data_IF_168801395330
#
_entry.id   IF_168801395330
#
_cell.length_a   1.000
_cell.length_b   1.000
_cell.length_c   1.000
_cell.angle_alpha   90.00
_cell.angle_beta   90.00
_cell.angle_gamma   90.00
#
_symmetry.space_group_name_H-M   'P 1'
#
loop_
_entity.id
_entity.type
_entity.pdbx_description
1 polymer ?
#
# COMPACT_ATOMS: atom_id res chain seq x y z
N UNK A 1 20.79 -6.59 9.33
CA UNK A 1 21.21 -4.92 8.91
C UNK A 1 22.40 -4.92 9.74
N UNK A 2 22.91 -5.19 11.06
CA UNK A 2 23.82 -4.92 11.77
C UNK A 2 25.29 -5.64 11.17
N UNK A 3 24.70 -6.97 10.50
CA UNK A 3 25.97 -7.84 9.81
C UNK A 3 26.13 -7.03 8.60
N UNK A 4 25.36 -6.36 7.91
CA UNK A 4 25.75 -5.19 7.01
C UNK A 4 26.33 -4.39 7.41
N UNK A 5 25.74 -3.29 8.54
CA UNK A 5 26.92 -2.26 9.05
C UNK A 5 27.76 -2.44 9.44
N UNK A 6 28.38 -4.12 9.62
CA UNK A 6 29.36 -4.24 10.27
C UNK A 6 30.40 -4.66 9.77
N UNK A 7 30.26 -5.26 7.88
CA UNK A 7 30.79 -5.28 6.81
C UNK A 7 30.96 -3.84 6.00
N UNK A 8 30.84 -2.53 6.73
CA UNK A 8 30.95 -1.55 6.19
C UNK A 8 29.87 -0.84 5.23
N UNK A 9 28.92 -1.27 5.52
CA UNK A 9 27.65 -0.78 4.54
C UNK A 9 26.94 0.35 5.12
N UNK A 10 26.64 1.06 4.67
CA UNK A 10 26.09 2.26 5.27
C UNK A 10 24.59 2.03 4.92
N UNK A 11 23.99 2.08 6.47
CA UNK A 11 22.67 1.32 7.12
C UNK A 11 21.45 2.83 7.62
N UNK A 12 20.37 2.92 6.96
CA UNK A 12 19.46 3.78 7.36
C UNK A 12 17.85 2.80 7.70
N UNK A 13 18.16 2.90 9.16
CA UNK A 13 16.67 2.20 9.66
C UNK A 13 15.66 3.13 10.04
N UNK A 14 14.60 3.45 9.31
CA UNK A 14 13.22 4.34 10.26
C UNK A 14 12.22 3.07 10.56
N UNK A 15 12.15 3.34 12.21
CA UNK A 15 11.65 2.80 12.95
C UNK A 15 10.43 3.48 13.74
N UNK A 16 9.10 2.53 13.51
CA UNK A 16 7.98 3.06 14.50
C UNK A 16 7.62 2.83 15.73
N UNK A 17 7.91 3.16 17.21
CA UNK A 17 7.61 2.66 17.99
C UNK A 17 6.98 2.73 18.82
N UNK A 18 6.15 3.63 18.16
CA UNK A 18 4.30 3.19 19.19
C UNK A 18 3.54 2.33 17.76
N UNK A 19 4.57 0.64 17.74
CA UNK A 19 4.16 -0.72 17.56
C UNK A 19 3.34 -1.35 18.34
N UNK A 20 1.91 -1.36 18.30
CA UNK A 20 1.45 -2.03 19.22
C UNK A 20 1.22 -3.00 19.43
N UNK A 21 2.32 -3.60 20.50
CA UNK A 21 3.20 -5.07 21.57
C UNK A 21 4.05 -5.16 21.54
N UNK A 22 5.13 -3.97 20.05
CA UNK A 22 5.97 -4.41 20.26
C UNK A 22 7.03 -3.41 20.44
N UNK A 23 6.69 -1.99 21.48
CA UNK A 23 7.27 -1.25 21.64
C UNK A 23 9.15 -1.31 22.65
N UNK A 24 8.62 -2.67 23.42
CA UNK A 24 9.73 -2.57 24.20
C UNK A 24 11.32 -3.25 22.96
N UNK A 25 10.42 -4.00 22.35
CA UNK A 25 11.07 -4.79 21.31
C UNK A 25 12.08 -3.80 20.76
N UNK A 26 10.73 -2.88 19.98
CA UNK A 26 12.17 -1.92 19.10
C UNK A 26 12.67 -0.68 19.71
N UNK A 27 12.53 -0.66 20.70
CA UNK A 27 13.91 0.20 22.06
C UNK A 27 14.56 -0.81 21.84
N UNK A 28 14.96 -1.65 22.00
CA UNK A 28 16.11 -2.89 22.60
C UNK A 28 16.70 -2.58 20.83
N UNK A 29 16.24 -3.18 19.82
CA UNK A 29 16.64 -3.38 18.36
C UNK A 29 17.40 -2.13 18.07
N UNK A 30 16.25 -0.70 18.39
CA UNK A 30 16.87 0.62 17.95
C UNK A 30 18.32 0.86 18.25
N UNK A 31 18.16 0.51 19.89
CA UNK A 31 20.12 0.53 20.79
C UNK A 31 21.08 0.02 20.06
N UNK A 32 20.51 -1.67 19.87
CA UNK A 32 21.34 -2.17 19.51
C UNK A 32 22.32 -2.10 17.88
N UNK A 33 21.25 -1.47 17.07
CA UNK A 33 21.30 -0.78 15.99
C UNK A 33 22.06 0.27 15.61
N UNK A 34 21.92 1.44 16.83
CA UNK A 34 22.57 2.49 16.99
C UNK A 34 24.10 2.43 17.61
N UNK A 35 24.32 1.40 18.14
CA UNK A 35 25.60 0.41 18.73
C UNK A 35 26.38 -0.35 17.55
N UNK A 36 25.86 -0.78 16.50
CA UNK A 36 26.58 -1.21 15.46
C UNK A 36 26.76 -0.18 14.45
N UNK A 37 26.22 0.62 14.81
CA UNK A 37 26.52 2.51 13.93
C UNK A 37 25.95 2.62 12.61
N UNK A 38 24.24 2.25 12.99
CA UNK A 38 23.09 2.12 11.95
C UNK A 38 22.59 3.51 12.17
N UNK A 39 22.07 4.34 11.74
CA UNK A 39 21.78 5.84 11.34
C UNK A 39 20.28 5.20 11.92
N UNK A 40 19.75 5.32 13.01
CA UNK A 40 18.16 5.01 13.33
C UNK A 40 17.28 6.09 13.34
N UNK A 41 16.45 6.58 12.60
CA UNK A 41 15.27 7.37 12.61
C UNK A 41 13.82 6.96 12.92
N UNK A 42 13.39 7.36 14.39
CA UNK A 42 11.91 7.42 14.79
C UNK A 42 11.17 8.40 14.79
N UNK A 43 10.36 7.29 13.24
CA UNK A 43 9.07 7.88 12.65
C UNK A 43 9.11 9.06 12.24
N UNK A 44 7.79 9.70 12.25
CA UNK A 44 7.24 11.60 11.30
C UNK A 44 6.23 11.73 12.58
N UNK A 45 6.78 13.50 13.37
CA UNK A 45 5.30 13.51 14.19
C UNK A 45 4.22 13.56 14.09
N UNK A 46 3.31 13.06 14.09
CA UNK A 46 1.63 13.46 13.66
C UNK A 46 1.42 12.39 12.67
N UNK A 47 2.41 11.67 12.02
CA UNK A 47 2.50 10.21 10.87
C UNK A 47 2.59 9.45 11.63
N UNK A 48 2.15 7.78 11.20
CA UNK A 48 2.29 6.26 12.17
C UNK A 48 3.03 6.03 10.43
N UNK A 49 4.21 5.61 10.32
CA UNK A 49 4.89 4.95 9.52
C UNK A 49 4.17 3.72 9.36
N UNK A 50 3.24 3.24 8.02
CA UNK A 50 2.74 1.66 8.09
C UNK A 50 3.37 1.29 6.69
N UNK A 51 4.13 2.13 5.58
CA UNK A 51 4.61 1.23 4.71
C UNK A 51 5.43 0.41 5.04
N UNK A 52 6.17 -0.77 4.55
CA UNK A 52 7.06 -2.05 4.45
C UNK A 52 8.29 -1.94 3.27
N UNK A 53 9.08 -1.01 3.59
CA UNK A 53 9.57 -0.72 2.54
C UNK A 53 11.20 -1.05 2.80
N UNK A 54 12.32 -1.29 1.56
CA UNK A 54 13.44 -1.76 1.70
C UNK A 54 14.18 -1.23 0.55
N UNK A 55 14.69 -0.14 0.64
CA UNK A 55 15.79 0.58 -0.73
C UNK A 55 17.36 -0.35 -0.23
N UNK A 56 18.12 -0.99 -1.65
CA UNK A 56 19.04 -1.23 -1.02
C UNK A 56 20.09 -0.63 -2.56
N UNK A 57 21.06 0.36 -2.18
CA UNK A 57 21.91 1.35 -3.16
C UNK A 57 22.88 0.01 -3.69
N UNK A 58 23.51 -0.01 -4.84
CA UNK A 58 24.42 -0.95 -5.09
C UNK A 58 25.25 -0.27 -6.54
N UNK A 59 26.33 -1.07 -6.73
CA UNK A 59 27.06 -0.44 -7.63
C UNK A 59 26.65 -0.97 -8.90
N UNK A 60 25.54 -1.64 -9.31
CA UNK A 60 25.20 -2.40 -10.56
C UNK A 60 23.85 -1.44 -10.66
N UNK A 61 23.28 -1.17 -9.82
CA UNK A 61 21.78 -0.30 -10.28
C UNK A 61 20.95 -0.68 -8.56
N UNK A 62 20.48 0.14 -8.18
CA UNK A 62 19.62 -0.20 -6.96
C UNK A 62 18.10 -0.65 -7.22
N UNK A 63 17.64 -1.63 -5.93
CA UNK A 63 16.81 -2.21 -5.74
C UNK A 63 15.97 -2.04 -4.62
N UNK A 64 14.50 -2.53 -4.48
CA UNK A 64 13.51 -1.52 -3.58
C UNK A 64 13.11 -3.41 -3.77
N UNK A 65 12.18 -3.18 -1.97
CA UNK A 65 11.57 -4.38 -1.88
C UNK A 65 10.05 -3.21 -0.83
N UNK A 66 8.57 -3.74 -1.58
CA UNK A 66 7.82 -3.46 -1.52
C UNK A 66 6.61 -3.98 -0.99
N UNK A 67 6.24 -4.16 0.40
CA UNK A 67 5.67 -5.29 0.83
C UNK A 67 3.82 -5.30 1.54
N UNK A 68 2.77 -5.73 1.21
CA UNK A 68 1.48 -5.52 2.15
C UNK A 68 1.71 -5.58 3.65
N UNK A 69 2.81 -7.05 4.13
CA UNK A 69 2.59 -6.82 5.80
C UNK A 69 3.96 -6.65 6.20
N UNK A 70 4.28 -6.81 7.40
CA UNK A 70 5.54 -6.56 7.94
C UNK A 70 6.95 -7.33 7.84
N UNK A 71 7.94 -7.44 7.66
CA UNK A 71 9.39 -7.84 7.88
C UNK A 71 9.33 -8.41 8.98
N UNK A 72 8.21 -9.31 9.83
CA UNK A 72 8.44 -10.13 10.70
C UNK A 72 8.24 -11.54 10.86
N UNK A 73 9.16 -12.53 11.32
CA UNK A 73 8.89 -13.56 11.30
C UNK A 73 7.71 -14.13 11.48
N UNK A 74 7.01 -13.84 13.19
CA UNK A 74 5.55 -14.47 13.28
C UNK A 74 4.84 -14.10 12.18
N UNK A 75 4.53 -12.84 11.66
CA UNK A 75 3.41 -12.04 10.84
C UNK A 75 3.30 -13.17 9.58
N UNK A 76 4.96 -13.19 8.91
CA UNK A 76 5.09 -14.87 7.76
C UNK A 76 4.44 -15.97 8.31
N UNK A 77 3.93 -16.36 9.27
CA UNK A 77 4.11 -17.73 9.28
C UNK A 77 2.57 -18.01 9.56
N UNK A 78 1.62 -16.89 9.43
CA UNK A 78 -0.04 -16.79 9.86
C UNK A 78 -0.93 -15.62 9.26
N UNK A 79 0.34 -14.85 8.22
CA UNK A 79 -0.66 -14.00 7.55
C UNK A 79 0.04 -14.00 5.80
N UNK A 80 -1.13 -14.42 4.77
CA UNK A 80 -0.76 -14.73 3.42
C UNK A 80 -0.67 -12.75 3.40
N UNK A 81 0.95 -12.52 2.62
CA UNK A 81 1.23 -11.01 2.23
C UNK A 81 2.16 -11.36 0.95
N UNK A 82 2.09 -10.52 0.35
CA UNK A 82 3.05 -10.52 -1.00
C UNK A 82 3.73 -9.29 -1.30
N UNK A 83 5.04 -10.03 -1.23
CA UNK A 83 6.56 -8.76 -1.52
C UNK A 83 7.01 -8.53 -2.66
N UNK A 84 6.97 -7.18 -3.60
CA UNK A 84 7.79 -7.54 -4.74
C UNK A 84 9.10 -6.66 -4.42
N UNK A 85 9.80 -7.67 -5.43
CA UNK A 85 10.93 -6.91 -5.17
C UNK A 85 11.59 -6.35 -6.57
N UNK A 86 12.06 -5.37 -7.39
CA UNK A 86 12.09 -4.45 -8.42
C UNK A 86 13.44 -3.43 -7.99
N UNK A 87 14.12 -3.65 -9.39
CA UNK A 87 15.06 -3.04 -9.86
C UNK A 87 14.44 -1.78 -11.19
N UNK A 88 13.00 -1.90 -11.63
CA UNK A 88 12.58 -0.87 -12.24
C UNK A 88 12.93 0.53 -11.67
N UNK A 89 13.58 1.35 -12.55
CA UNK A 89 14.17 2.35 -12.31
C UNK A 89 13.21 3.65 -11.20
N UNK A 90 12.42 3.51 -11.99
CA UNK A 90 11.26 5.00 -11.67
C UNK A 90 10.53 4.62 -10.03
N UNK A 91 10.04 3.03 -9.93
CA UNK A 91 9.52 2.68 -8.59
C UNK A 91 10.45 2.73 -7.80
N UNK A 92 12.12 2.35 -7.75
CA UNK A 92 13.09 2.33 -7.03
C UNK A 92 12.85 3.61 -6.51
N UNK A 93 13.45 4.65 -7.66
CA UNK A 93 14.16 6.14 -7.17
C UNK A 93 12.79 6.43 -6.04
N UNK A 94 11.50 6.29 -6.89
CA UNK A 94 10.47 6.49 -5.86
C UNK A 94 9.70 5.81 -4.11
N UNK A 95 10.52 4.98 -4.18
CA UNK A 95 10.86 4.41 -2.85
C UNK A 95 12.01 4.72 -1.83
N UNK A 96 12.90 5.32 -2.55
CA UNK A 96 14.05 6.52 -1.88
C UNK A 96 13.33 7.82 -1.73
N UNK A 97 12.55 8.39 -2.68
CA UNK A 97 11.82 9.22 -2.12
C UNK A 97 10.79 9.50 -1.05
N UNK A 98 10.71 7.91 -0.64
CA UNK A 98 9.45 7.69 0.34
C UNK A 98 10.39 8.12 1.49
N UNK A 99 11.65 7.64 1.77
CA UNK A 99 12.61 7.62 2.40
C UNK A 99 13.45 9.25 2.73
N UNK A 100 13.14 10.15 1.74
CA UNK A 100 13.68 11.33 1.86
C UNK A 100 12.34 12.15 2.46
N UNK A 101 11.15 12.03 2.34
CA UNK A 101 10.18 12.32 2.72
C UNK A 101 9.53 12.08 4.06
N UNK A 102 9.75 11.27 4.67
CA UNK A 102 9.96 10.23 6.17
C UNK A 102 10.89 11.45 6.80
N UNK A 103 12.54 11.66 6.31
CA UNK A 103 13.02 11.96 7.22
C UNK A 103 12.80 14.09 6.96
N UNK A 104 12.24 14.08 6.25
CA UNK A 104 12.38 15.57 5.80
C UNK A 104 10.75 16.24 5.17
N UNK A 105 9.43 15.71 5.78
CA UNK A 105 8.01 15.97 5.61
C UNK A 105 7.82 17.09 5.25
N UNK A 106 8.94 18.44 5.53
CA UNK A 106 8.62 19.76 5.47
C UNK A 106 8.82 20.02 4.04
N UNK A 107 9.63 19.08 3.11
CA UNK A 107 9.62 19.32 1.47
C UNK A 107 8.76 18.31 0.75
N UNK A 108 8.25 19.45 -0.47
CA UNK A 108 7.32 18.96 -1.26
C UNK A 108 7.67 17.94 -2.09
N UNK A 109 7.57 16.65 -1.89
CA UNK A 109 7.45 15.11 -2.94
C UNK A 109 6.37 15.38 -3.79
N UNK A 110 6.42 15.11 -5.30
CA UNK A 110 5.97 14.53 -6.21
C UNK A 110 5.94 13.09 -6.65
N UNK A 111 5.08 12.10 -6.26
CA UNK A 111 4.98 10.57 -6.78
C UNK A 111 4.31 10.49 -8.27
N UNK A 112 4.97 9.88 -9.13
CA UNK A 112 4.60 9.49 -10.10
C UNK A 112 3.80 8.14 -10.68
N UNK A 113 4.77 7.44 -10.07
CA UNK A 113 4.64 5.68 -9.83
C UNK A 113 3.75 5.24 -8.73
N UNK A 114 4.58 5.41 -7.52
CA UNK A 114 3.90 5.19 -5.97
C UNK A 114 2.78 5.88 -6.04
N UNK A 115 1.44 5.62 -5.26
CA UNK A 115 0.53 5.87 -4.47
C UNK A 115 0.74 6.21 -2.77
N UNK A 116 1.40 7.44 -2.60
CA UNK A 116 1.62 7.58 -1.38
C UNK A 116 0.76 8.75 -0.38
N UNK A 117 0.42 8.24 0.68
CA UNK A 117 -0.21 8.62 1.88
C UNK A 117 0.38 9.16 2.99
N UNK A 118 0.21 10.69 3.16
CA UNK A 118 -1.05 11.41 3.39
C UNK A 118 -0.93 12.47 2.34
N UNK A 119 0.17 12.04 0.88
CA UNK A 119 0.17 12.88 0.09
C UNK A 119 -0.96 13.41 -1.22
N UNK A 120 -1.06 12.22 -1.87
CA UNK A 120 -1.63 12.20 -3.12
C UNK A 120 -2.45 10.84 -3.08
N UNK A 121 -2.88 9.69 -2.18
CA UNK A 121 -3.21 8.10 -2.92
C UNK A 121 -4.85 8.46 -2.92
N UNK A 122 -5.35 9.38 -1.84
CA UNK A 122 -6.89 9.02 -2.23
C UNK A 122 -6.77 9.71 -3.37
N UNK A 123 -6.81 10.98 -3.67
CA UNK A 123 -6.55 11.99 -4.87
C UNK A 123 -6.50 10.92 -6.03
N UNK A 124 -5.80 9.64 -6.21
CA UNK A 124 -5.05 9.13 -7.14
C UNK A 124 -6.03 8.12 -7.65
N UNK A 125 -6.63 7.63 -6.32
CA UNK A 125 -7.23 6.37 -6.16
C UNK A 125 -8.96 6.89 -6.84
N UNK A 126 -9.46 8.20 -6.45
CA UNK A 126 -10.58 8.30 -6.49
C UNK A 126 -10.13 8.39 -8.35
N UNK A 127 -9.29 9.29 -8.47
CA UNK A 127 -8.81 9.37 -10.27
C UNK A 127 -9.44 7.93 -11.19
N UNK A 128 -8.49 7.18 -10.54
CA UNK A 128 -8.65 6.00 -11.24
C UNK A 128 -10.03 5.56 -11.00
N UNK A 129 -10.65 5.24 -9.92
CA UNK A 129 -12.16 4.70 -9.86
C UNK A 129 -13.28 6.10 -10.79
N UNK A 130 -13.07 7.53 -11.48
CA UNK A 130 -13.47 8.45 -12.16
C UNK A 130 -13.30 7.58 -13.28
N UNK A 131 -12.18 7.17 -13.98
CA UNK A 131 -11.38 6.54 -15.15
C UNK A 131 -12.58 5.68 -15.17
N UNK A 132 -12.71 4.57 -14.33
CA UNK A 132 -13.77 3.10 -14.66
C UNK A 132 -14.79 3.72 -14.79
N UNK A 133 -15.58 4.75 -14.35
CA UNK A 133 -16.50 5.53 -14.56
C UNK A 133 -16.81 6.17 -16.51
N UNK A 134 -15.46 6.70 -16.48
CA UNK A 134 -15.73 7.26 -17.97
C UNK A 134 -15.46 6.25 -19.23
N UNK A 135 -14.93 5.45 -18.84
CA UNK A 135 -14.94 4.45 -19.30
C UNK A 135 -16.11 3.05 -19.74
N UNK A 136 -16.73 2.73 -18.69
CA UNK A 136 -18.08 2.79 -18.95
C UNK A 136 -19.29 3.31 -19.69
N UNK A 137 -19.10 4.50 -19.27
CA UNK A 137 -19.90 5.54 -20.38
C UNK A 137 -19.50 5.88 -21.57
N UNK A 138 -18.16 5.21 -22.05
CA UNK A 138 -17.71 5.31 -23.16
C UNK A 138 -17.53 3.59 -24.19
N UNK A 139 -18.52 2.93 -23.21
CA UNK A 139 -18.51 1.28 -23.88
C UNK A 139 -17.36 0.78 -23.91
N UNK A 140 -16.45 1.11 -22.80
CA UNK A 140 -14.76 0.28 -23.05
C UNK A 140 -15.25 -0.58 -21.49
N UNK A 141 -14.21 -1.26 -21.88
CA UNK A 141 -14.20 -2.40 -20.47
C UNK A 141 -13.74 -1.43 -19.05
N UNK A 142 -14.47 -1.56 -18.33
CA UNK A 142 -14.52 -0.81 -17.15
C UNK A 142 -15.28 -1.68 -15.96
N UNK A 143 -14.26 -1.90 -14.84
CA UNK A 143 -14.34 -2.52 -13.55
C UNK A 143 -13.37 -2.50 -12.73
N UNK A 144 -13.71 -2.89 -11.08
CA UNK A 144 -12.97 -2.71 -10.19
C UNK A 144 -12.56 -3.61 -9.41
N UNK A 145 -10.99 -4.26 -9.33
CA UNK A 145 -11.42 -5.59 -7.98
C UNK A 145 -10.52 -4.92 -7.36
N UNK A 146 -11.08 -5.09 -5.63
CA UNK A 146 -9.83 -4.52 -4.63
C UNK A 146 -10.11 -5.67 -3.56
N UNK A 147 -8.76 -6.12 -2.83
CA UNK A 147 -8.83 -6.42 -1.67
C UNK A 147 -8.48 -5.90 -1.15
N UNK A 148 -8.93 -5.77 0.49
CA UNK A 148 -8.54 -5.05 1.47
C UNK A 148 -8.81 -5.52 2.85
N UNK A 149 -8.47 -4.59 3.76
CA UNK A 149 -8.91 -5.50 5.06
C UNK A 149 -9.60 -4.78 5.50
N UNK A 150 -9.88 -3.13 5.47
CA UNK A 150 -11.13 -2.40 6.03
C UNK A 150 -11.66 -1.67 4.56
N UNK A 151 -12.61 -1.07 4.71
CA UNK A 151 -13.28 0.19 3.80
C UNK A 151 -14.59 0.77 4.52
N UNK A 152 -13.64 1.99 5.30
CA UNK A 152 -14.93 2.85 5.93
C UNK A 152 -14.24 4.78 5.19
N UNK A 153 -13.87 4.99 4.65
CA UNK A 153 -13.38 5.90 3.90
C UNK A 153 -14.88 6.51 3.05
N UNK A 154 -14.90 7.24 3.42
CA UNK A 154 -16.71 8.13 3.24
C UNK A 154 -16.68 8.53 1.53
N UNK A 155 -15.18 9.21 1.25
CA UNK A 155 -15.25 9.67 0.01
C UNK A 155 -14.92 8.34 -1.11
N UNK A 156 -14.00 7.45 -0.90
CA UNK A 156 -13.76 6.14 -1.82
C UNK A 156 -15.64 5.37 -1.64
N UNK A 157 -16.09 5.17 -0.46
CA UNK A 157 -17.34 4.63 -0.46
C UNK A 157 -18.33 5.28 -1.44
N UNK A 158 -18.64 6.66 -1.47
CA UNK A 158 -19.58 7.58 -2.15
C UNK A 158 -18.62 7.41 -4.02
N UNK A 159 -17.30 7.44 -4.41
CA UNK A 159 -17.18 7.11 -5.56
C UNK A 159 -17.44 5.87 -6.05
N UNK A 160 -17.80 4.41 -4.93
CA UNK A 160 -17.55 3.19 -5.91
C UNK A 160 -19.34 3.02 -5.78
N UNK A 161 -20.48 3.68 -5.12
CA UNK A 161 -21.57 4.17 -5.48
C UNK A 161 -21.91 4.22 -7.01
N UNK A 162 -20.71 5.96 -6.99
CA UNK A 162 -21.38 6.45 -8.29
C UNK A 162 -20.74 5.74 -9.39
N UNK A 163 -19.93 4.61 -9.22
CA UNK A 163 -19.12 3.71 -10.28
C UNK A 163 -20.20 2.55 -10.63
N UNK A 164 -20.28 1.94 -9.45
CA UNK A 164 -21.60 1.16 -9.49
C UNK A 164 -22.68 1.84 -10.15
N UNK A 165 -23.67 2.94 -9.88
CA UNK A 165 -24.61 3.63 -10.60
C UNK A 165 -24.04 4.30 -12.15
N UNK A 166 -23.00 4.19 -12.43
CA UNK A 166 -22.75 3.87 -13.80
C UNK A 166 -22.91 2.66 -14.31
N UNK A 167 -22.83 1.80 -13.87
CA UNK A 167 -22.82 0.23 -14.33
C UNK A 167 -21.06 -0.33 -14.22
N UNK A 168 -20.70 -0.01 -13.59
CA UNK A 168 -18.78 -0.23 -13.43
C UNK A 168 -19.39 -1.15 -12.54
N UNK A 169 -18.84 -2.88 -12.68
CA UNK A 169 -18.56 -4.06 -12.01
C UNK A 169 -17.81 -3.93 -11.02
N UNK A 170 -17.96 -3.74 -9.52
CA UNK A 170 -17.12 -3.94 -8.60
C UNK A 170 -16.96 -4.93 -7.91
N UNK A 171 -15.89 -5.76 -7.61
CA UNK A 171 -16.32 -6.90 -6.51
C UNK A 171 -14.50 -7.05 -5.51
N UNK A 172 -15.33 -6.83 -4.43
CA UNK A 172 -14.52 -6.08 -3.01
C UNK A 172 -14.15 -7.22 -2.09
N UNK A 173 -12.82 -7.89 -1.98
CA UNK A 173 -12.80 -8.69 -0.61
C UNK A 173 -12.30 -7.83 0.70
N UNK A 174 -13.22 -8.01 1.66
CA UNK A 174 -13.34 -6.80 2.76
C UNK A 174 -13.01 -8.22 3.98
N UNK A 175 -12.07 -8.21 4.79
CA UNK A 175 -12.20 -9.11 5.95
C UNK A 175 -12.65 -8.87 7.24
N UNK A 176 -12.42 -7.16 7.57
CA UNK A 176 -13.04 -6.53 8.48
C UNK A 176 -14.09 -5.67 8.54
N UNK A 177 -13.92 -4.08 8.88
CA UNK A 177 -14.53 -3.32 8.96
C UNK A 177 -15.14 -2.81 7.47
N UNK A 178 -16.76 -3.15 7.03
CA UNK A 178 -17.13 -2.06 6.06
C UNK A 178 -17.88 -1.41 6.04
N UNK A 179 -17.74 -0.06 5.65
CA UNK A 179 -19.20 0.56 5.92
C UNK A 179 -20.18 0.42 4.37
N UNK A 180 -19.29 0.16 3.20
CA UNK A 180 -20.30 -0.20 2.48
C UNK A 180 -21.54 -1.12 2.65
N UNK A 181 -22.45 -0.52 2.20
CA UNK A 181 -23.66 -1.68 2.01
C UNK A 181 -23.88 -1.86 0.31
N UNK A 182 -24.12 -3.22 0.32
CA UNK A 182 -24.26 -3.45 -1.46
C UNK A 182 -26.03 -4.00 -1.40
N UNK A 183 -26.73 -4.13 -2.14
CA UNK A 183 -27.86 -4.61 -2.53
C UNK A 183 -28.91 -3.60 -2.31
N UNK A 184 -28.61 -2.10 -2.35
CA UNK A 184 -29.29 -0.84 -2.79
C UNK A 184 -29.71 -0.82 -3.91
N UNK A 185 -31.14 -0.60 -4.29
CA UNK A 185 -31.25 -1.10 -5.67
C UNK A 185 -30.99 0.51 -6.20
N UNK A 186 -30.37 0.60 -7.54
CA UNK A 186 -30.14 1.61 -8.33
C UNK A 186 -28.64 2.58 -7.89
N UNK A 187 -28.29 1.85 -6.42
CA UNK A 187 -26.89 2.57 -5.81
C UNK A 187 -26.04 1.69 -6.02
N UNK A 188 -26.31 0.32 -5.72
CA UNK A 188 -24.91 -0.53 -5.21
C UNK A 188 -25.60 -1.86 -6.35
N UNK A 189 -26.08 -2.01 -7.30
CA UNK A 189 -26.55 -3.22 -7.71
C UNK A 189 -25.31 -3.75 -8.52
N UNK A 190 -24.55 -2.76 -9.18
CA UNK A 190 -23.29 -3.35 -9.13
C UNK A 190 -21.83 -3.72 -8.25
N UNK A 191 -22.27 -3.84 -7.24
CA UNK A 191 -20.96 -3.85 -6.46
C UNK A 191 -21.40 -5.21 -5.60
N UNK A 192 -20.26 -6.38 -5.30
CA UNK A 192 -20.44 -7.34 -4.65
C UNK A 192 -19.10 -7.30 -3.89
N UNK A 193 -19.55 -7.73 -2.49
CA UNK A 193 -18.58 -7.89 -1.48
C UNK A 193 -18.33 -8.96 -1.04
N UNK A 194 -17.31 -9.81 -0.53
CA UNK A 194 -17.09 -11.13 0.21
C UNK A 194 -16.44 -11.10 1.00
N UNK A 195 -15.98 -11.84 2.28
CA UNK A 195 -14.66 -11.89 3.05
C UNK A 195 -13.99 -13.51 3.05
N UNK A 196 -12.68 -13.51 3.40
CA UNK A 196 -12.00 -14.55 3.30
C UNK A 196 -11.58 -14.76 4.66
N UNK A 197 -12.40 -15.53 5.11
CA UNK A 197 -11.51 -16.66 6.67
C UNK A 197 -11.16 -17.57 7.04
N UNK A 198 -9.70 -17.96 6.63
CA UNK A 198 -9.36 -19.11 7.34
C UNK A 198 -8.23 -19.15 7.76
N UNK A 199 -7.40 -20.48 8.02
CA UNK A 199 -6.09 -21.04 8.36
C UNK A 199 -5.34 -19.55 8.60
N UNK A 200 -4.88 -18.92 7.57
CA UNK A 200 -4.16 -18.00 7.80
C UNK A 200 -4.93 -16.35 7.56
N UNK A 201 -4.27 -15.64 7.81
CA UNK A 201 -5.01 -14.21 8.13
C UNK A 201 -4.71 -13.48 6.60
N UNK A 202 -5.91 -13.37 5.87
CA UNK A 202 -6.10 -12.58 4.57
C UNK A 202 -5.61 -11.13 4.60
N UNK A 203 -4.12 -10.93 4.66
CA UNK A 203 -3.58 -9.46 5.03
C UNK A 203 -2.93 -8.79 3.52
N UNK A 204 -3.32 -9.10 2.51
CA UNK A 204 -2.83 -8.43 1.28
C UNK A 204 -3.77 -7.38 0.78
N UNK A 205 -3.28 -6.49 0.56
CA UNK A 205 -4.08 -5.11 -0.39
C UNK A 205 -3.83 -5.23 -1.81
N UNK A 206 -4.80 -5.87 -2.55
CA UNK A 206 -4.72 -5.79 -3.85
C UNK A 206 -5.94 -4.55 -4.68
N UNK A 207 -5.30 -3.67 -5.52
CA UNK A 207 -6.13 -2.85 -6.47
C UNK A 207 -5.66 -2.86 -7.91
N UNK A 208 -7.03 -3.74 -8.54
CA UNK A 208 -7.25 -3.73 -10.49
C UNK A 208 -8.30 -3.00 -10.90
N UNK A 209 -7.90 -2.23 -11.74
CA UNK A 209 -8.50 -1.23 -12.59
C UNK A 209 -8.33 -1.99 -13.93
N UNK A 210 -10.04 -2.14 -14.62
CA UNK A 210 -9.77 -2.28 -15.88
C UNK A 210 -9.38 -1.81 -17.13
N UNK A 211 -9.37 -0.02 -16.91
CA UNK A 211 -8.64 1.18 -17.22
C UNK A 211 -8.49 0.97 -18.92
N UNK A 212 -9.96 0.52 -19.36
CA UNK A 212 -10.13 0.60 -20.96
C UNK A 212 -9.45 -0.48 -21.76
N UNK A 213 -9.65 -1.44 -20.91
CA UNK A 213 -8.53 -2.70 -21.03
C UNK A 213 -7.04 -3.05 -21.27
N UNK A 214 -6.33 -1.98 -20.29
CA UNK A 214 -5.16 -1.82 -19.97
C UNK A 214 -4.82 -2.12 -19.02
N UNK A 215 -5.53 -2.75 -18.16
CA UNK A 215 -5.25 -2.88 -16.57
C UNK A 215 -4.35 -2.64 -15.70
N UNK A 216 -4.52 -1.58 -14.34
CA UNK A 216 -3.76 -1.36 -13.73
C UNK A 216 -4.01 -1.92 -12.42
N UNK A 217 -2.72 -2.30 -11.75
CA UNK A 217 -2.61 -3.57 -10.99
C UNK A 217 -1.94 -2.35 -9.50
N UNK A 218 -2.12 -2.53 -8.01
CA UNK A 218 -1.46 -2.28 -7.12
C UNK A 218 -1.46 -2.78 -6.22
N UNK A 219 -0.22 -3.14 -5.22
CA UNK A 219 -0.28 -3.84 -4.24
C UNK A 219 0.19 -3.12 -3.14
N UNK A 220 -0.04 -2.93 -1.94
CA UNK A 220 1.04 -2.32 -0.82
C UNK A 220 0.12 -2.42 0.79
N UNK A 221 -0.04 -1.74 1.54
CA UNK A 221 0.28 -1.20 2.79
C UNK A 221 -1.57 -0.67 3.21
N UNK A 222 -1.98 -0.17 2.36
CA UNK A 222 -3.01 0.83 2.25
C UNK A 222 -4.41 -0.08 2.46
N UNK A 223 -5.46 0.20 3.65
CA UNK A 223 -6.84 0.20 3.57
C UNK A 223 -7.43 1.24 3.29
N UNK A 224 -8.69 1.02 2.77
CA UNK A 224 -9.20 2.31 2.33
C UNK A 224 -10.23 3.05 3.37
N UNK A 225 -9.52 3.69 4.48
CA UNK A 225 -9.88 4.08 6.05
C UNK A 225 -9.10 5.44 5.69
N UNK A 226 -9.76 6.53 6.52
CA UNK A 226 -9.77 7.88 6.85
C UNK A 226 -8.02 7.72 7.58
N UNK A 227 -8.19 6.85 8.09
CA UNK A 227 -6.69 6.93 9.08
C UNK A 227 -5.18 6.61 8.31
N UNK A 228 -5.57 5.73 7.02
CA UNK A 228 -4.37 5.33 6.28
C UNK A 228 -4.63 6.43 5.50
N UNK A 229 -5.29 6.82 5.00
CA UNK A 229 -5.24 7.86 4.13
C UNK A 229 -4.72 9.33 4.43
N UNK A 230 -4.92 9.71 5.60
CA UNK A 230 -4.71 10.88 6.20
C UNK A 230 -3.46 11.16 7.30
N UNK A 231 -3.58 9.66 8.24
CA UNK A 231 -2.47 10.32 9.03
C UNK A 231 -1.37 8.73 9.62
N UNK A 232 -1.56 7.64 8.36
CA UNK A 232 -0.17 7.42 7.94
C UNK A 232 0.85 7.34 6.55
N UNK A 233 1.50 7.07 6.79
CA UNK A 233 2.63 7.38 5.30
C UNK A 233 2.25 5.75 4.83
N UNK A 234 1.47 4.99 3.87
CA UNK A 234 1.37 4.37 3.31
C UNK A 234 1.75 3.95 2.32
N UNK A 235 2.25 3.37 1.21
CA UNK A 235 2.85 3.21 -0.06
C UNK A 235 1.87 1.93 -0.79
N UNK A 236 1.40 2.54 -2.31
CA UNK A 236 0.82 1.31 -3.09
C UNK A 236 1.90 1.31 -4.38
N UNK A 237 2.26 0.40 -4.69
CA UNK A 237 3.10 0.47 -5.99
C UNK A 237 2.36 -0.23 -6.94
N UNK A 238 2.62 0.19 -8.84
CA UNK A 238 2.13 -0.57 -9.55
C UNK A 238 2.88 -1.41 -9.53
N UNK A 239 2.15 -2.52 -10.45
CA UNK A 239 2.83 -3.97 -10.65
C UNK A 239 2.50 -4.02 -12.28
N UNK A 240 4.02 -3.97 -12.95
CA UNK A 240 4.44 -4.22 -14.25
C UNK A 240 4.07 -5.19 -15.35
N UNK A 241 4.41 -6.47 -14.67
CA UNK A 241 4.85 -7.56 -14.68
C UNK A 241 3.75 -8.37 -14.96
N UNK A 242 3.62 -8.86 -16.24
CA UNK A 242 2.51 -9.97 -16.14
C UNK A 242 2.56 -11.24 -16.01
N UNK A 243 3.80 -11.34 -15.77
CA UNK A 243 3.44 -13.10 -14.95
C UNK A 243 2.78 -12.87 -13.33
N UNK A 244 3.29 -11.76 -12.85
CA UNK A 244 2.83 -11.44 -11.46
C UNK A 244 1.05 -11.26 -11.69
N UNK A 245 1.08 -10.03 -12.48
CA UNK A 245 -0.45 -9.39 -12.54
C UNK A 245 -0.97 -10.88 -12.74
N UNK A 246 -1.11 -11.81 -12.96
CA UNK A 246 -2.16 -13.39 -13.72
C UNK A 246 -1.97 -14.03 -12.18
N UNK A 247 -1.20 -13.82 -11.34
CA UNK A 247 -0.91 -14.55 -9.60
C UNK A 247 -1.72 -13.86 -8.91
N UNK A 248 -2.19 -12.43 -8.92
CA UNK A 248 -3.14 -11.40 -8.18
C UNK A 248 -4.85 -11.45 -8.26
#
# INVERSE_FOLDING_TARGET
LICAAQNGKKVTVIIELLARFDEASNINWSKRMQEAGIKVIFGVEGLKIHSKLVHIGTRFGDLACISTGNFHEGNARMYTDFTIMTAHRSIVREVDRVFDFIEKPYLPVNFKELLVSPNDMRKRLTALINQEIKNKRQGKEAYILAKVNHITDRILIQKLYEASTAGVQTDLVVRGNCSLVTGIPGVSDNIRINGIIDRYLEHPRIFIFANGGEEKYYIGSADWMPRNLDNRIEVLTPVYDKVIQAEL
#
